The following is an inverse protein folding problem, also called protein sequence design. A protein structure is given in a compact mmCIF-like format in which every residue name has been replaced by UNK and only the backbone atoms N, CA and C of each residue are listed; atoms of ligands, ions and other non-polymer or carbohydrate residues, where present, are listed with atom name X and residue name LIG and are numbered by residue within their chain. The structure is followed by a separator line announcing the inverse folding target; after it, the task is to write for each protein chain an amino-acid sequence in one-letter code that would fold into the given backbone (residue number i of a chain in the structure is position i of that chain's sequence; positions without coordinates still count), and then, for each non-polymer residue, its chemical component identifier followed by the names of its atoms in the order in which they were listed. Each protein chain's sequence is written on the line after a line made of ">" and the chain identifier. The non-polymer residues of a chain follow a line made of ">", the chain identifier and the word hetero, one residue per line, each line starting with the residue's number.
data_IF_240899124863
#
_entry.id   IF_240899124863
#
_cell.length_a   1.000
_cell.length_b   1.000
_cell.length_c   1.000
_cell.angle_alpha   90.00
_cell.angle_beta   90.00
_cell.angle_gamma   90.00
#
_symmetry.space_group_name_H-M   'P 1'
#
loop_
_entity.id
_entity.type
_entity.pdbx_description
1 polymer ?
#
# COMPACT_ATOMS: atom_id res chain seq x y z
N UNK A 1 -10.14 -4.10 26.23
CA UNK A 1 -9.53 -3.07 25.54
C UNK A 1 -8.52 -3.39 24.06
N UNK A 2 -9.57 -3.16 22.88
CA UNK A 2 -9.14 -3.19 22.06
C UNK A 2 -10.16 -2.41 20.34
N UNK A 3 -9.28 -1.73 20.85
CA UNK A 3 -9.19 -0.25 19.54
C UNK A 3 -7.95 0.51 19.06
N UNK A 4 -6.98 -0.08 19.24
CA UNK A 4 -5.66 0.90 18.78
C UNK A 4 -5.13 0.03 17.56
N UNK A 5 -5.23 -0.92 16.66
CA UNK A 5 -5.06 -1.43 15.59
C UNK A 5 -5.90 -0.46 14.29
N UNK A 6 -7.00 -0.44 14.63
CA UNK A 6 -7.91 0.44 13.66
C UNK A 6 -7.35 1.71 13.28
N UNK A 7 -7.56 1.93 14.10
CA UNK A 7 -6.86 3.89 14.60
C UNK A 7 -5.86 4.39 13.66
N UNK A 8 -4.50 3.46 13.74
CA UNK A 8 -3.20 3.20 12.47
C UNK A 8 -3.64 2.84 11.02
N UNK A 9 -4.69 2.04 10.91
CA UNK A 9 -4.82 1.72 9.74
C UNK A 9 -6.01 3.11 8.71
N UNK A 10 -6.95 3.69 9.99
CA UNK A 10 -7.36 4.86 8.78
C UNK A 10 -6.80 5.63 8.87
N UNK A 11 -5.63 5.79 9.56
CA UNK A 11 -4.48 7.31 9.06
C UNK A 11 -3.75 6.70 8.06
N UNK A 12 -3.14 5.42 7.84
CA UNK A 12 -2.60 4.88 6.82
C UNK A 12 -3.30 5.85 5.12
N UNK A 13 -4.62 5.25 5.56
CA UNK A 13 -5.52 5.28 4.31
C UNK A 13 -5.71 7.15 3.98
N UNK A 14 -5.91 8.17 4.61
CA UNK A 14 -6.07 9.09 4.75
C UNK A 14 -5.22 10.24 4.65
N UNK A 15 -3.85 9.54 4.29
CA UNK A 15 -2.41 9.41 3.83
C UNK A 15 -2.34 9.35 3.30
N UNK A 16 -2.24 8.45 2.51
CA UNK A 16 -2.98 7.83 0.97
C UNK A 16 -3.95 8.28 0.25
N UNK A 17 -4.87 9.08 0.87
CA UNK A 17 -6.22 9.84 -0.08
C UNK A 17 -5.41 10.95 -0.23
N UNK A 18 -5.13 11.54 0.25
CA UNK A 18 -4.32 12.77 0.54
C UNK A 18 -2.88 12.81 -0.14
N UNK A 19 -2.37 11.86 -0.95
CA UNK A 19 -1.35 11.86 -1.50
C UNK A 19 -1.34 12.09 -3.15
N UNK A 20 -1.29 13.38 -3.33
CA UNK A 20 -1.55 13.32 -4.65
C UNK A 20 -0.40 13.12 -5.90
N UNK A 21 0.82 13.39 -5.64
CA UNK A 21 2.04 13.32 -6.05
C UNK A 21 2.62 11.89 -6.01
N UNK A 22 2.02 11.00 -4.69
CA UNK A 22 2.52 9.08 -4.73
C UNK A 22 3.81 9.53 -3.94
N UNK A 23 4.44 10.95 -3.20
CA UNK A 23 5.11 10.44 -2.32
C UNK A 23 5.27 9.78 -0.94
N UNK A 24 3.84 9.71 -0.43
CA UNK A 24 4.05 8.81 0.71
C UNK A 24 3.30 7.57 0.35
N UNK A 25 2.82 7.15 -1.41
CA UNK A 25 2.99 5.94 -1.91
C UNK A 25 4.08 5.27 -1.79
N UNK A 26 5.37 6.21 -2.29
CA UNK A 26 6.59 5.24 -2.70
C UNK A 26 7.48 5.46 -1.52
N UNK A 27 7.15 6.29 -0.44
CA UNK A 27 7.90 6.24 1.24
C UNK A 27 7.34 4.34 1.81
N UNK A 28 5.99 4.02 1.58
CA UNK A 28 5.63 2.79 2.24
C UNK A 28 5.78 1.82 0.91
N UNK A 29 5.86 2.35 -0.12
CA UNK A 29 5.98 0.78 -0.83
C UNK A 29 7.68 0.54 -0.37
N UNK A 30 8.37 1.76 -0.50
CA UNK A 30 9.81 1.33 0.06
C UNK A 30 10.49 0.87 0.98
N UNK A 31 9.63 0.82 2.14
CA UNK A 31 9.63 0.04 3.45
C UNK A 31 9.20 -1.24 3.36
N UNK A 32 8.54 -1.58 2.32
CA UNK A 32 7.96 -2.72 2.48
C UNK A 32 8.96 -3.52 1.38
N UNK A 33 9.57 -2.94 0.57
CA UNK A 33 10.44 -3.55 -0.33
C UNK A 33 12.16 -3.90 0.37
N UNK A 34 12.22 -3.32 1.32
CA UNK A 34 13.64 -2.72 2.26
C UNK A 34 13.16 -4.57 3.08
N UNK A 35 11.63 -4.40 4.08
CA UNK A 35 11.42 -5.64 4.25
C UNK A 35 11.43 -6.80 3.68
N UNK A 36 11.16 -6.71 2.26
CA UNK A 36 11.40 -8.10 1.33
C UNK A 36 12.66 -8.60 1.35
N UNK A 37 13.42 -7.38 0.97
CA UNK A 37 14.76 -8.17 0.65
C UNK A 37 15.66 -8.30 1.66
N UNK A 38 15.51 -7.70 3.17
CA UNK A 38 15.71 -8.31 4.36
C UNK A 38 15.27 -10.14 4.35
N UNK A 39 14.26 -10.18 4.17
CA UNK A 39 13.23 -11.88 4.17
C UNK A 39 14.06 -12.47 3.80
N UNK A 40 14.48 -12.03 1.82
CA UNK A 40 15.24 -12.86 1.01
C UNK A 40 16.21 -13.00 1.07
N UNK A 41 17.10 -12.56 1.96
CA UNK A 41 18.59 -12.26 2.37
C UNK A 41 18.52 -13.36 3.52
N UNK A 42 17.83 -13.46 4.48
CA UNK A 42 17.96 -14.59 5.55
C UNK A 42 17.12 -15.82 4.68
N UNK A 43 16.77 -16.03 3.86
CA UNK A 43 15.88 -17.27 3.28
C UNK A 43 17.26 -17.83 2.52
N UNK A 44 18.46 -17.01 1.57
CA UNK A 44 18.91 -17.11 0.98
C UNK A 44 19.90 -17.56 2.13
N UNK A 45 20.57 -17.32 2.77
CA UNK A 45 21.51 -17.93 3.95
C UNK A 45 21.17 -19.26 4.10
N UNK A 46 19.87 -19.77 3.94
CA UNK A 46 19.70 -21.21 4.76
C UNK A 46 18.80 -21.31 6.24
N UNK A 47 18.01 -20.82 5.93
CA UNK A 47 16.89 -21.53 7.57
C UNK A 47 17.13 -22.86 7.56
N UNK A 48 16.04 -23.37 9.11
CA UNK A 48 15.67 -24.32 9.56
C UNK A 48 14.41 -24.15 9.04
N UNK A 49 13.87 -25.15 8.75
CA UNK A 49 12.32 -25.30 8.05
C UNK A 49 10.87 -24.67 8.95
N UNK A 50 11.08 -24.63 9.82
CA UNK A 50 9.88 -23.73 10.62
C UNK A 50 10.53 -22.10 10.58
N UNK A 51 11.97 -21.64 10.60
CA UNK A 51 12.34 -20.51 10.37
C UNK A 51 11.87 -20.03 8.63
N UNK A 52 11.93 -20.81 7.81
CA UNK A 52 11.67 -20.48 6.56
C UNK A 52 10.14 -20.53 6.29
N UNK A 53 9.27 -21.72 6.88
CA UNK A 53 7.85 -21.18 7.43
C UNK A 53 7.13 -20.00 8.06
N UNK A 54 8.04 -19.63 8.59
CA UNK A 54 7.89 -17.79 9.02
C UNK A 54 8.38 -16.68 8.44
N UNK A 55 9.50 -17.06 7.73
CA UNK A 55 9.97 -16.02 6.68
C UNK A 55 9.18 -15.98 5.84
N UNK A 56 8.61 -16.97 4.92
CA UNK A 56 7.97 -16.87 3.80
C UNK A 56 6.66 -16.51 4.06
N UNK A 57 5.89 -16.51 5.31
CA UNK A 57 4.62 -16.08 5.77
C UNK A 57 4.57 -14.41 5.78
N UNK A 58 5.92 -14.06 6.31
CA UNK A 58 6.37 -12.56 6.40
C UNK A 58 6.38 -11.92 4.65
N UNK A 59 7.46 -12.67 4.26
CA UNK A 59 6.93 -12.44 2.87
C UNK A 59 5.67 -12.36 1.98
N UNK A 60 4.87 -12.94 1.95
CA UNK A 60 3.48 -12.70 1.66
C UNK A 60 2.72 -12.11 2.24
N UNK A 61 3.00 -11.89 3.65
CA UNK A 61 2.37 -10.94 4.58
C UNK A 61 2.85 -9.16 3.79
N UNK A 62 3.77 -8.93 3.81
CA UNK A 62 4.74 -7.58 2.87
C UNK A 62 4.06 -7.82 1.52
N UNK A 63 4.05 -8.46 0.37
CA UNK A 63 3.62 -8.58 -0.60
C UNK A 63 1.50 -7.93 -1.10
N UNK A 64 0.96 -8.81 -0.18
CA UNK A 64 -0.52 -8.06 -0.12
C UNK A 64 -0.58 -7.34 0.67
N UNK A 65 0.22 -6.61 1.54
CA UNK A 65 0.19 -5.14 2.31
C UNK A 65 0.57 -4.16 0.72
N UNK A 66 1.58 -4.70 0.21
CA UNK A 66 2.08 -3.68 -1.19
C UNK A 66 1.15 -3.40 -1.87
N UNK A 67 0.28 -4.83 -2.33
CA UNK A 67 -0.87 -4.49 -3.28
C UNK A 67 -2.24 -3.70 -3.00
N UNK A 68 -2.50 -3.39 -1.52
CA UNK A 68 -3.19 -3.15 -1.08
C UNK A 68 -3.31 -1.72 -1.17
N UNK A 69 -1.74 -0.91 -0.05
CA UNK A 69 -1.02 0.28 -0.52
C UNK A 69 -1.59 0.72 -2.23
N UNK A 70 -1.29 -0.35 -3.29
CA UNK A 70 -1.47 0.10 -4.75
C UNK A 70 -3.09 0.30 -5.41
N UNK A 71 -4.02 -0.36 -4.49
CA UNK A 71 -5.15 -0.23 -4.64
C UNK A 71 -5.76 1.20 -4.12
N UNK A 72 -5.70 1.13 -2.81
CA UNK A 72 -6.12 2.53 -1.97
C UNK A 72 -5.82 3.70 -2.90
N UNK A 73 -4.58 3.62 -3.25
CA UNK A 73 -4.00 4.87 -3.76
C UNK A 73 -4.66 5.14 -5.38
N UNK A 74 -4.61 4.24 -5.95
CA UNK A 74 -4.96 3.98 -7.59
C UNK A 74 -6.55 4.64 -7.66
N UNK A 75 -7.69 4.06 -6.10
CA UNK A 75 -8.82 4.18 -5.94
C UNK A 75 -8.75 6.04 -5.96
N UNK A 76 -8.25 6.62 -5.36
CA UNK A 76 -8.18 7.62 -5.01
C UNK A 76 -7.78 8.88 -6.35
N UNK A 77 -6.70 7.72 -7.29
CA UNK A 77 -6.61 8.55 -8.15
C UNK A 77 -7.54 9.04 -9.39
N UNK A 78 -7.98 7.58 -9.37
CA UNK A 78 -9.46 7.72 -10.07
C UNK A 78 -10.73 8.49 -9.80
N UNK A 79 -10.86 8.72 -8.67
CA UNK A 79 -11.81 9.53 -7.78
C UNK A 79 -11.42 11.18 -7.65
N UNK A 80 -10.40 11.54 -8.11
CA UNK A 80 -9.58 13.17 -8.63
C UNK A 80 -10.07 12.89 -9.86
N UNK A 81 -10.31 12.38 -10.90
CA UNK A 81 -10.65 12.72 -11.93
C UNK A 81 -12.02 13.25 -12.46
N UNK A 82 -12.38 12.74 -11.07
CA UNK A 82 -14.28 12.42 -11.75
C UNK A 82 -14.56 14.01 -10.87
N UNK A 83 -13.54 14.60 -9.85
CA UNK A 83 -14.46 15.62 -9.32
C UNK A 83 -13.55 17.07 -10.10
N UNK A 84 -13.01 16.59 -11.30
CA UNK A 84 -12.13 17.63 -12.07
C UNK A 84 -13.53 18.40 -13.46
N UNK A 85 -14.31 17.57 -13.67
CA UNK A 85 -15.30 17.98 -14.70
C UNK A 85 -16.64 19.09 -14.36
N UNK A 86 -16.30 19.84 -14.33
CA UNK A 86 -16.95 21.33 -14.05
C UNK A 86 -16.20 22.41 -15.14
N UNK A 87 -16.62 22.06 -16.31
CA UNK A 87 -17.16 22.88 -17.21
C UNK A 87 -17.29 22.88 -18.49
N UNK A 88 -18.64 23.00 -19.15
CA UNK A 88 -18.22 22.99 -20.60
C UNK A 88 -19.56 21.73 -21.40
N UNK A 89 -21.02 21.91 -20.99
CA UNK A 89 -21.50 21.73 -21.80
C UNK A 89 -21.56 22.13 -23.31
N UNK A 90 -21.31 21.61 -24.37
CA UNK A 90 -22.00 21.81 -25.91
C UNK A 90 -22.94 21.25 -25.80
N UNK A 91 -24.17 22.64 -25.46
CA UNK A 91 -25.77 22.56 -25.53
C UNK A 91 -25.69 21.75 -27.34
N UNK A 92 -26.02 20.68 -27.71
CA UNK A 92 -26.53 20.15 -29.13
C UNK A 92 -27.52 20.38 -29.18
N UNK A 93 -27.87 21.50 -29.91
CA UNK A 93 -29.19 21.19 -30.65
C UNK A 93 -29.16 20.08 -31.80
#
# INVERSE_FOLDING_TARGET
>A
MAATESVTMVQMEEKLRGDAEGTYRDYVLGRFAQLQSGVQAEMDRGLAPDDFESFNRIKLAAENAQAIVKIIWARNAAGNADSGAGTGLPSLL
#
